data_IF_679166266214
#
_entry.id   IF_679166266214
#
_cell.length_a   1.000
_cell.length_b   1.000
_cell.length_c   1.000
_cell.angle_alpha   90.00
_cell.angle_beta   90.00
_cell.angle_gamma   90.00
#
_symmetry.space_group_name_H-M   'P 1'
#
loop_
_entity.id
_entity.type
_entity.pdbx_description
1 polymer ?
#
# COMPACT_ATOMS: atom_id res chain seq x y z
N UNK A 1 -39.34 -69.38 16.71
CA UNK A 1 -38.97 -68.51 15.42
C UNK A 1 -38.94 -66.96 16.66
N UNK A 2 -37.26 -67.06 16.62
CA UNK A 2 -36.38 -66.48 16.00
C UNK A 2 -37.28 -64.80 15.53
N UNK A 3 -36.72 -63.83 15.98
CA UNK A 3 -35.18 -63.26 16.54
C UNK A 3 -35.08 -61.75 16.86
N UNK A 4 -34.34 -61.40 17.62
CA UNK A 4 -34.14 -59.58 18.29
C UNK A 4 -32.99 -59.78 17.01
N UNK A 5 -32.21 -58.48 17.56
CA UNK A 5 -32.69 -56.82 17.06
C UNK A 5 -32.46 -56.47 15.98
N UNK A 6 -32.44 -55.40 15.58
CA UNK A 6 -31.73 -54.04 15.07
C UNK A 6 -31.18 -52.86 15.57
N UNK A 7 -30.66 -52.11 16.44
CA UNK A 7 -30.53 -51.35 16.88
C UNK A 7 -29.80 -50.51 15.66
N UNK A 8 -29.95 -49.16 15.20
CA UNK A 8 -29.71 -48.74 14.52
C UNK A 8 -28.94 -46.99 15.09
N UNK A 9 -27.90 -47.28 15.69
CA UNK A 9 -27.47 -46.15 16.24
C UNK A 9 -26.81 -45.25 15.27
N UNK A 10 -26.91 -44.57 14.46
CA UNK A 10 -26.46 -43.57 13.79
C UNK A 10 -25.13 -42.69 14.40
N UNK A 11 -23.96 -42.90 14.50
CA UNK A 11 -23.00 -41.98 15.03
C UNK A 11 -22.53 -41.12 14.09
N UNK A 12 -23.24 -40.23 14.52
CA UNK A 12 -22.43 -39.04 13.62
C UNK A 12 -21.06 -38.68 13.72
N UNK A 13 -19.70 -39.33 13.57
CA UNK A 13 -18.67 -38.84 13.92
C UNK A 13 -18.34 -37.78 13.28
N UNK A 14 -19.20 -36.13 13.67
CA UNK A 14 -18.35 -34.92 13.34
C UNK A 14 -17.05 -35.06 13.78
N UNK A 15 -16.26 -35.01 12.77
CA UNK A 15 -14.79 -34.84 12.97
C UNK A 15 -14.61 -33.20 13.25
N UNK A 16 -14.72 -32.99 14.40
CA UNK A 16 -13.71 -31.60 14.93
C UNK A 16 -12.38 -32.02 14.30
N UNK A 17 -12.27 -31.25 13.17
CA UNK A 17 -10.53 -30.99 12.93
C UNK A 17 -10.49 -30.10 13.42
N UNK A 18 -9.99 -29.79 14.93
CA UNK A 18 -9.56 -28.94 15.82
C UNK A 18 -8.01 -28.57 14.89
N UNK A 19 -8.65 -27.42 13.87
CA UNK A 19 -7.67 -26.70 13.55
C UNK A 19 -6.75 -25.91 14.86
N UNK A 20 -5.56 -26.42 15.06
CA UNK A 20 -4.61 -25.87 15.84
C UNK A 20 -4.11 -24.45 15.38
N UNK A 21 -5.03 -23.72 16.26
CA UNK A 21 -4.88 -22.00 15.64
C UNK A 21 -3.29 -21.68 16.54
N UNK A 22 -2.89 -22.22 17.52
CA UNK A 22 -1.80 -21.92 18.19
C UNK A 22 -0.48 -22.43 17.64
N UNK A 23 -0.35 -23.05 16.35
CA UNK A 23 0.54 -23.95 15.64
C UNK A 23 1.20 -22.41 15.04
N UNK A 24 1.60 -21.64 14.79
CA UNK A 24 1.88 -20.43 13.53
C UNK A 24 3.07 -20.97 12.15
N UNK A 25 2.01 -21.40 10.75
CA UNK A 25 2.37 -21.37 9.73
C UNK A 25 2.51 -19.85 8.46
N UNK A 26 3.26 -20.48 7.83
CA UNK A 26 3.04 -19.24 6.77
C UNK A 26 1.86 -18.99 6.23
N UNK A 27 1.00 -19.29 6.04
CA UNK A 27 -0.37 -19.14 5.65
C UNK A 27 -1.24 -18.35 6.60
N UNK A 28 -1.00 -18.60 8.46
CA UNK A 28 -1.50 -17.51 9.10
C UNK A 28 -0.47 -16.22 9.22
N UNK A 29 0.56 -16.34 9.38
CA UNK A 29 1.65 -15.17 9.35
C UNK A 29 0.93 -14.16 8.43
N UNK A 30 1.05 -14.72 6.78
CA UNK A 30 0.41 -13.98 5.72
C UNK A 30 -0.93 -13.34 6.48
N UNK A 31 -1.77 -14.26 6.69
CA UNK A 31 -3.27 -13.43 7.06
C UNK A 31 -3.44 -13.05 8.25
N UNK A 32 -2.53 -12.98 9.30
CA UNK A 32 -2.00 -12.02 10.20
C UNK A 32 -1.70 -10.48 9.88
N UNK A 33 -0.26 -10.49 8.82
CA UNK A 33 0.04 -9.22 8.68
C UNK A 33 -1.08 -8.90 7.46
N UNK A 34 -1.22 -9.70 6.40
CA UNK A 34 -2.62 -8.77 5.23
C UNK A 34 -3.48 -8.05 6.30
N UNK A 35 -3.90 -8.40 7.46
CA UNK A 35 -5.38 -7.90 8.49
C UNK A 35 -4.65 -6.49 8.85
N UNK A 36 -3.77 -6.75 9.18
CA UNK A 36 -2.53 -5.25 9.97
C UNK A 36 -2.35 -4.30 8.99
N UNK A 37 -1.90 -4.56 7.75
CA UNK A 37 -1.29 -4.12 6.46
C UNK A 37 -2.68 -2.96 6.04
N UNK A 38 -3.80 -3.98 5.95
CA UNK A 38 -5.63 -3.35 5.70
C UNK A 38 -5.38 -2.07 6.83
N UNK A 39 -5.45 -2.74 7.72
CA UNK A 39 -5.71 -1.24 9.19
C UNK A 39 -4.77 0.03 9.12
N UNK A 40 -3.67 -0.87 9.09
CA UNK A 40 -1.96 -0.01 8.65
C UNK A 40 -1.12 -0.35 7.80
N UNK A 41 -2.20 0.46 6.41
CA UNK A 41 -1.00 0.55 5.43
C UNK A 41 0.39 0.78 5.39
N UNK A 42 1.47 0.90 4.68
CA UNK A 42 2.60 1.11 4.83
C UNK A 42 2.88 1.59 3.11
N UNK A 43 3.25 2.83 3.74
CA UNK A 43 3.14 3.63 2.07
C UNK A 43 4.43 4.58 2.08
N UNK A 44 5.57 5.14 0.83
CA UNK A 44 6.35 5.95 0.81
C UNK A 44 5.06 7.66 0.24
N UNK A 45 5.59 8.80 1.03
CA UNK A 45 4.60 9.79 0.88
C UNK A 45 5.49 11.44 0.14
N UNK A 46 5.18 12.03 -0.47
CA UNK A 46 5.95 13.25 -0.59
C UNK A 46 4.08 14.06 -1.04
N UNK A 47 5.11 15.70 -0.83
CA UNK A 47 4.41 16.71 -0.91
C UNK A 47 4.15 16.87 -2.34
N UNK A 48 2.49 17.46 -2.71
CA UNK A 48 2.31 18.07 -3.91
C UNK A 48 1.65 19.34 -3.37
N UNK A 49 2.54 20.20 -4.32
CA UNK A 49 1.86 21.95 -4.28
C UNK A 49 0.68 21.62 -5.39
N UNK A 50 -0.44 22.28 -4.85
CA UNK A 50 -1.42 22.77 -5.77
C UNK A 50 -2.16 24.58 -5.64
N UNK A 51 -2.95 24.88 -6.73
CA UNK A 51 -3.31 25.89 -6.87
C UNK A 51 -2.35 26.83 -7.56
N UNK A 52 -1.91 27.75 -7.70
CA UNK A 52 -1.50 28.76 -9.00
C UNK A 52 0.30 28.18 -8.79
N UNK A 53 1.07 27.62 -10.06
CA UNK A 53 2.08 27.34 -10.41
C UNK A 53 2.64 28.27 -11.53
N UNK A 54 4.35 28.32 -11.13
CA UNK A 54 4.69 29.04 -12.33
C UNK A 54 6.12 28.11 -12.31
N UNK A 55 6.27 27.86 -13.30
CA UNK A 55 7.23 26.70 -14.04
C UNK A 55 8.00 27.05 -15.34
N UNK A 56 9.16 27.11 -15.39
CA UNK A 56 10.11 27.24 -16.43
C UNK A 56 9.89 26.25 -17.44
N UNK A 57 9.31 26.81 -18.74
CA UNK A 57 8.83 25.40 -19.59
C UNK A 57 10.22 24.82 -20.25
N UNK A 58 11.36 24.98 -20.33
CA UNK A 58 12.79 24.51 -20.60
C UNK A 58 13.23 23.57 -19.31
N UNK A 59 13.75 24.28 -18.16
CA UNK A 59 14.22 24.11 -17.01
C UNK A 59 13.51 22.82 -16.74
N UNK A 60 12.12 22.87 -16.32
CA UNK A 60 11.41 22.14 -15.49
C UNK A 60 10.63 21.40 -16.60
N UNK A 61 10.64 20.88 -17.75
CA UNK A 61 9.83 20.53 -18.64
C UNK A 61 9.63 18.76 -18.39
N UNK A 62 10.57 18.46 -17.65
CA UNK A 62 10.00 17.32 -17.17
C UNK A 62 9.46 17.10 -16.27
N UNK A 63 8.69 18.11 -14.92
CA UNK A 63 7.78 18.11 -13.78
C UNK A 63 6.71 18.66 -14.56
N UNK A 64 6.76 19.90 -15.68
CA UNK A 64 5.40 19.70 -16.69
C UNK A 64 4.82 18.72 -17.45
N UNK A 65 5.55 17.61 -17.92
CA UNK A 65 5.48 16.53 -18.84
C UNK A 65 4.54 15.56 -17.89
N UNK A 66 5.32 15.34 -16.58
CA UNK A 66 4.80 14.43 -15.31
C UNK A 66 3.14 15.24 -15.31
N UNK A 67 2.94 16.39 -14.63
CA UNK A 67 1.70 16.99 -14.47
C UNK A 67 0.62 16.59 -15.77
N UNK A 68 1.39 17.01 -16.76
CA UNK A 68 0.28 16.55 -18.14
C UNK A 68 -0.08 15.02 -18.01
N UNK A 69 0.86 14.43 -17.80
CA UNK A 69 0.37 13.07 -17.75
C UNK A 69 -0.81 12.79 -17.07
N UNK A 70 -0.23 13.12 -15.59
CA UNK A 70 -1.56 13.44 -14.50
C UNK A 70 -2.58 14.01 -14.91
N UNK A 71 -2.90 14.90 -16.00
CA UNK A 71 -3.88 15.54 -16.57
C UNK A 71 -4.94 14.62 -17.55
N UNK A 72 -4.20 13.99 -18.55
CA UNK A 72 -4.21 13.29 -19.13
C UNK A 72 -4.68 11.67 -18.55
N UNK A 73 -4.29 11.44 -17.34
CA UNK A 73 -4.76 10.70 -16.88
C UNK A 73 -5.70 10.18 -15.81
N UNK A 74 -6.23 11.92 -16.07
CA UNK A 74 -7.30 12.39 -15.00
C UNK A 74 -7.38 12.40 -13.55
N UNK A 75 -5.79 12.58 -12.94
CA UNK A 75 -5.74 12.68 -11.54
C UNK A 75 -5.70 14.16 -11.07
N UNK A 76 -4.99 15.00 -11.85
CA UNK A 76 -5.66 16.24 -11.82
C UNK A 76 -6.11 17.31 -12.98
N UNK A 77 -6.34 18.42 -12.76
CA UNK A 77 -6.67 19.55 -13.95
C UNK A 77 -6.14 20.50 -13.44
N UNK A 78 -5.30 21.48 -14.98
CA UNK A 78 -4.87 23.00 -14.69
C UNK A 78 -5.50 23.40 -15.75
N UNK A 79 -5.90 24.96 -15.36
CA UNK A 79 -6.27 25.85 -15.92
C UNK A 79 -5.37 26.53 -16.71
N UNK A 80 -4.73 26.36 -18.22
CA UNK A 80 -3.42 27.49 -18.21
C UNK A 80 -3.56 28.71 -18.80
N UNK A 81 -3.15 29.54 -18.51
CA UNK A 81 -3.26 31.21 -18.61
C UNK A 81 -2.24 31.97 -19.33
N UNK A 82 -1.88 31.06 -20.25
CA UNK A 82 -0.69 31.75 -21.09
C UNK A 82 0.69 31.35 -20.97
N UNK A 83 1.58 31.07 -21.92
CA UNK A 83 2.71 31.00 -21.55
C UNK A 83 3.32 32.27 -22.28
N UNK A 84 3.82 32.89 -21.52
CA UNK A 84 4.32 34.45 -21.58
C UNK A 84 5.95 34.06 -22.19
N UNK A 85 5.95 34.80 -23.40
CA UNK A 85 7.63 34.60 -23.65
C UNK A 85 8.12 35.94 -22.56
N UNK A 86 9.16 35.73 -21.82
CA UNK A 86 10.07 36.59 -20.88
C UNK A 86 10.33 37.40 -22.09
N UNK A 87 10.65 38.87 -22.01
CA UNK A 87 11.03 39.69 -23.27
C UNK A 87 12.96 39.58 -23.21
N UNK A 88 13.24 39.33 -21.95
CA UNK A 88 14.85 39.03 -22.77
C UNK A 88 15.20 37.35 -21.82
N UNK A 89 14.36 36.46 -21.59
CA UNK A 89 14.89 35.14 -21.79
C UNK A 89 14.42 34.28 -22.74
N UNK A 90 15.43 33.63 -22.39
CA UNK A 90 14.89 32.26 -23.58
C UNK A 90 14.41 31.11 -23.54
N UNK A 91 13.59 31.48 -21.82
CA UNK A 91 13.01 30.19 -21.16
C UNK A 91 11.34 30.62 -21.35
N UNK A 92 10.39 30.52 -21.55
CA UNK A 92 8.72 31.02 -21.19
C UNK A 92 8.70 30.64 -19.83
N UNK A 93 7.38 30.90 -19.29
CA UNK A 93 6.78 30.39 -18.02
C UNK A 93 5.84 29.95 -18.39
N UNK A 94 5.59 28.09 -17.88
CA UNK A 94 4.09 28.14 -18.20
C UNK A 94 3.49 28.64 -16.39
N UNK A 95 2.16 29.23 -16.89
CA UNK A 95 1.39 29.65 -15.81
C UNK A 95 -0.35 28.60 -15.66
N UNK A 96 -0.16 28.17 -14.58
CA UNK A 96 -1.31 26.93 -14.35
C UNK A 96 -2.00 27.06 -13.15
N UNK A 97 -3.23 26.67 -12.91
CA UNK A 97 -3.54 26.50 -11.38
C UNK A 97 -3.76 24.86 -11.47
N UNK A 98 -3.36 24.47 -10.52
CA UNK A 98 -3.79 22.80 -10.63
C UNK A 98 -4.73 22.80 -9.38
N UNK A 99 -5.11 21.66 -10.40
CA UNK A 99 -6.04 21.02 -9.27
C UNK A 99 -6.40 19.42 -9.14
N UNK A 100 -6.20 19.15 -7.63
CA UNK A 100 -6.74 17.50 -7.69
C UNK A 100 -7.96 17.17 -7.91
N UNK A 101 -8.03 15.91 -8.60
CA UNK A 101 -9.84 15.32 -8.79
C UNK A 101 -10.21 14.38 -8.39
N UNK A 102 -11.59 13.89 -8.20
CA UNK A 102 -11.73 13.11 -7.17
C UNK A 102 -10.73 11.54 -7.36
N UNK A 103 -9.99 11.21 -8.80
CA UNK A 103 -9.59 9.92 -9.05
C UNK A 103 -8.30 9.89 -8.12
N UNK A 104 -8.18 11.70 -7.86
CA UNK A 104 -6.89 11.00 -6.77
C UNK A 104 -6.75 10.74 -5.71
N UNK A 105 -8.04 11.15 -4.60
CA UNK A 105 -8.31 10.79 -3.40
C UNK A 105 -7.83 9.50 -2.76
N UNK A 106 -7.48 8.21 -3.32
CA UNK A 106 -7.25 7.07 -2.94
C UNK A 106 -5.70 7.41 -2.11
N UNK A 107 -5.10 8.10 -3.13
CA UNK A 107 -3.61 8.22 -2.65
C UNK A 107 -3.21 9.67 -1.97
N UNK A 108 -4.48 10.28 -1.60
CA UNK A 108 -3.92 11.59 -0.62
C UNK A 108 -4.04 11.06 0.85
N UNK A 109 -3.41 11.84 1.86
CA UNK A 109 -2.91 11.18 3.17
C UNK A 109 -3.18 12.55 3.92
N UNK A 110 -3.38 13.69 3.52
CA UNK A 110 -3.18 14.88 4.13
C UNK A 110 -3.83 16.13 3.59
N UNK A 111 -4.24 17.04 3.60
CA UNK A 111 -4.93 18.12 2.90
C UNK A 111 -4.53 19.37 4.04
N UNK A 112 -3.34 20.03 4.02
CA UNK A 112 -3.16 21.41 4.51
C UNK A 112 -2.70 22.56 3.38
N UNK A 113 -4.03 23.51 3.34
CA UNK A 113 -3.92 24.40 2.65
C UNK A 113 -3.59 23.97 1.28
N UNK A 114 -2.79 24.61 0.51
CA UNK A 114 -2.06 24.23 -1.04
C UNK A 114 -1.28 22.55 -1.03
N UNK A 115 -0.88 22.56 -0.08
CA UNK A 115 -0.23 21.50 0.42
C UNK A 115 -0.56 20.45 0.97
N UNK A 116 -0.52 19.36 -0.33
CA UNK A 116 -0.93 18.20 -0.14
C UNK A 116 0.09 16.61 0.14
N UNK A 117 -0.41 15.99 0.80
CA UNK A 117 0.81 14.79 1.39
C UNK A 117 -0.37 13.60 0.14
N UNK A 118 0.81 13.03 -0.52
CA UNK A 118 0.00 12.33 -1.33
C UNK A 118 1.16 10.49 -1.22
N UNK A 119 0.82 9.82 -0.99
CA UNK A 119 1.54 8.72 -1.49
C UNK A 119 2.39 8.45 -2.91
N UNK A 120 3.54 7.80 -2.39
CA UNK A 120 4.70 8.15 -3.83
C UNK A 120 4.25 6.62 -4.28
N UNK A 121 5.01 5.36 -3.44
CA UNK A 121 5.23 4.08 -3.19
C UNK A 121 3.87 3.47 -2.29
N UNK A 122 3.64 2.14 -2.32
CA UNK A 122 2.34 1.60 -1.79
C UNK A 122 2.91 0.26 -1.63
N UNK A 123 3.22 -0.29 -0.59
CA UNK A 123 3.52 -1.48 -0.40
C UNK A 123 2.73 -2.53 -0.34
N UNK A 124 2.78 -3.88 -0.46
CA UNK A 124 1.65 -5.09 -0.46
C UNK A 124 2.83 -6.05 -0.40
N UNK A 125 1.86 -6.83 0.87
CA UNK A 125 2.45 -8.14 1.40
C UNK A 125 2.78 -9.51 0.51
N UNK A 126 3.56 -9.86 -0.29
CA UNK A 126 3.84 -11.13 -1.17
C UNK A 126 3.12 -12.22 -0.35
N UNK A 127 1.86 -12.58 -0.23
CA UNK A 127 0.98 -13.89 0.90
C UNK A 127 1.93 -15.40 0.22
N UNK A 128 2.22 -15.10 -1.23
CA UNK A 128 2.82 -16.76 -1.47
C UNK A 128 3.78 -17.33 -1.32
N UNK A 129 5.30 -16.34 -1.21
CA UNK A 129 6.66 -16.53 -1.54
C UNK A 129 7.28 -15.81 -0.79
N UNK A 130 6.93 -14.50 -0.05
CA UNK A 130 7.55 -13.26 0.67
C UNK A 130 7.64 -13.62 2.26
N UNK A 131 7.42 -15.13 2.59
CA UNK A 131 7.46 -14.88 4.06
C UNK A 131 8.21 -15.67 4.92
N UNK A 132 9.04 -15.37 5.91
CA UNK A 132 10.15 -15.75 6.58
C UNK A 132 9.86 -15.98 8.23
N UNK A 133 9.46 -17.41 8.60
CA UNK A 133 9.80 -17.36 10.11
C UNK A 133 10.99 -17.49 10.82
N UNK A 134 11.59 -16.06 11.49
CA UNK A 134 12.61 -16.26 11.87
C UNK A 134 13.29 -16.65 13.10
N UNK A 135 11.77 -16.88 14.09
CA UNK A 135 12.34 -16.77 15.40
C UNK A 135 10.13 -17.66 15.81
N UNK A 136 10.34 -18.46 16.22
CA UNK A 136 9.17 -18.99 16.84
C UNK A 136 9.23 -19.78 18.15
N UNK A 137 8.40 -18.59 19.27
CA UNK A 137 8.30 -19.30 20.77
C UNK A 137 6.65 -19.69 20.82
N UNK A 138 6.16 -19.83 22.13
CA UNK A 138 5.40 -20.74 22.29
C UNK A 138 4.07 -19.86 22.00
N UNK A 139 4.33 -18.72 22.58
CA UNK A 139 3.08 -17.56 22.43
C UNK A 139 3.53 -16.12 21.45
N UNK A 140 5.15 -16.43 20.97
CA UNK A 140 5.31 -14.97 20.16
C UNK A 140 6.36 -15.67 18.67
N UNK A 141 6.30 -14.64 17.58
CA UNK A 141 7.00 -15.42 16.96
C UNK A 141 7.46 -13.85 15.92
N UNK A 142 9.04 -13.86 15.27
CA UNK A 142 9.43 -13.04 14.43
C UNK A 142 8.99 -13.44 12.97
N UNK A 143 8.35 -12.62 12.29
CA UNK A 143 8.15 -13.01 10.74
C UNK A 143 8.97 -11.42 10.25
N UNK A 144 9.65 -12.48 9.02
CA UNK A 144 10.21 -10.86 7.88
C UNK A 144 9.39 -11.36 6.56
N UNK A 145 8.93 -10.62 6.41
CA UNK A 145 7.81 -10.14 4.98
C UNK A 145 8.77 -9.27 4.02
N UNK A 146 8.58 -9.96 2.46
CA UNK A 146 8.78 -9.45 1.74
C UNK A 146 7.58 -8.57 1.16
N UNK A 147 7.55 -6.87 1.09
CA UNK A 147 6.85 -6.37 0.98
C UNK A 147 7.09 -5.55 -0.80
N UNK A 148 6.22 -5.82 -1.66
CA UNK A 148 6.62 -5.31 -3.08
C UNK A 148 6.12 -4.03 -3.24
N UNK A 149 6.74 -3.11 -3.96
CA UNK A 149 6.76 -1.55 -4.10
C UNK A 149 5.58 -1.50 -5.36
N UNK A 150 4.60 -1.04 -5.20
CA UNK A 150 3.63 -0.64 -6.27
C UNK A 150 3.88 1.21 -6.37
N UNK A 151 4.28 1.68 -7.08
CA UNK A 151 4.20 2.91 -7.35
C UNK A 151 3.04 3.65 -8.18
N UNK A 152 2.96 4.83 -6.96
CA UNK A 152 1.89 5.31 -7.79
C UNK A 152 2.39 5.95 -9.38
N UNK A 153 0.76 6.58 -9.08
CA UNK A 153 1.07 7.58 -10.27
C UNK A 153 2.00 9.36 -10.10
N UNK A 154 1.97 9.30 -8.76
CA UNK A 154 2.54 10.38 -8.09
C UNK A 154 4.04 10.09 -7.50
N UNK A 155 4.92 8.87 -7.59
CA UNK A 155 5.82 8.19 -7.43
C UNK A 155 7.17 9.27 -8.09
N UNK A 156 6.55 9.83 -9.27
CA UNK A 156 8.09 11.31 -9.97
C UNK A 156 8.03 12.51 -9.04
N UNK A 157 7.65 12.32 -7.61
CA UNK A 157 7.75 13.57 -6.64
C UNK A 157 8.53 13.70 -5.30
N UNK A 158 8.89 12.19 -6.04
CA UNK A 158 9.79 11.90 -4.46
C UNK A 158 10.67 10.67 -5.22
N UNK A 159 11.68 11.02 -5.73
CA UNK A 159 12.77 9.03 -5.81
C UNK A 159 12.64 8.47 -5.00
N UNK A 160 12.68 7.12 -5.40
CA UNK A 160 12.63 5.52 -4.37
C UNK A 160 14.16 5.64 -3.72
N UNK A 161 13.63 5.23 -2.56
CA UNK A 161 14.96 5.47 -1.58
C UNK A 161 15.52 4.35 -2.14
N UNK A 162 15.29 3.05 -2.76
CA UNK A 162 16.11 1.80 -2.99
C UNK A 162 15.61 1.17 -4.37
N UNK A 163 16.28 2.22 -5.47
CA UNK A 163 15.58 2.30 -6.57
C UNK A 163 15.65 1.03 -7.42
N UNK A 164 17.07 0.02 -7.30
CA UNK A 164 17.26 -1.05 -7.83
C UNK A 164 16.62 -2.10 -7.17
N UNK A 165 15.54 -2.12 -6.41
CA UNK A 165 14.58 -3.40 -5.98
C UNK A 165 13.36 -3.39 -6.34
N UNK A 166 13.01 -3.81 -6.71
CA UNK A 166 11.47 -4.29 -6.86
C UNK A 166 10.24 -4.68 -5.03
N UNK A 167 10.94 -4.22 -4.42
CA UNK A 167 10.22 -5.06 -3.31
C UNK A 167 11.58 -3.91 -1.55
N UNK A 168 11.12 -4.19 -0.50
CA UNK A 168 11.73 -4.11 0.85
C UNK A 168 11.59 -5.36 1.29
N UNK A 169 11.91 -5.61 2.52
CA UNK A 169 12.20 -6.60 3.52
C UNK A 169 11.44 -5.47 5.03
N UNK A 170 10.55 -6.69 5.62
CA UNK A 170 9.91 -5.40 7.02
C UNK A 170 9.82 -6.93 8.04
N UNK A 171 10.55 -6.77 9.59
CA UNK A 171 10.19 -7.56 10.40
C UNK A 171 8.63 -7.14 11.05
N UNK A 172 8.00 -8.26 11.44
CA UNK A 172 6.47 -8.02 12.14
C UNK A 172 7.01 -8.96 13.33
N UNK A 173 6.82 -8.44 14.73
CA UNK A 173 6.35 -9.31 16.15
C UNK A 173 5.12 -9.46 15.93
N UNK A 174 4.96 -11.09 16.31
CA UNK A 174 3.71 -11.48 16.47
C UNK A 174 3.62 -12.08 17.47
N UNK A 175 2.26 -11.78 18.12
CA UNK A 175 1.97 -12.29 19.80
C UNK A 175 0.52 -13.27 19.36
N UNK A 176 0.49 -14.81 19.98
CA UNK A 176 -0.63 -15.72 19.85
C UNK A 176 -1.65 -14.94 21.39
N UNK A 177 -2.89 -15.04 20.85
CA UNK A 177 -3.79 -15.30 21.90
C UNK A 177 -4.93 -15.90 21.49
N UNK A 178 -5.45 -17.20 23.08
CA UNK A 178 -6.76 -17.79 22.64
C UNK A 178 -7.60 -17.24 21.85
N UNK A 179 -8.13 -15.83 22.28
CA UNK A 179 -9.27 -15.59 21.57
C UNK A 179 -9.21 -15.07 20.21
N UNK A 180 -7.94 -14.51 19.83
CA UNK A 180 -7.79 -13.69 18.81
C UNK A 180 -6.73 -14.24 17.51
N UNK A 181 -6.33 -14.97 18.09
CA UNK A 181 -5.11 -15.98 17.31
C UNK A 181 -3.72 -15.39 17.35
N UNK A 182 -3.27 -15.57 15.91
CA UNK A 182 -2.13 -14.60 15.83
C UNK A 182 -2.15 -13.59 15.50
N UNK A 183 -1.87 -12.47 16.22
CA UNK A 183 -2.09 -10.40 15.73
C UNK A 183 0.17 -10.38 15.77
N UNK A 184 -0.28 -9.23 14.51
CA UNK A 184 0.80 -8.03 14.82
C UNK A 184 0.73 -7.36 16.03
N UNK A 185 1.78 -6.81 16.84
CA UNK A 185 1.82 -5.82 18.05
C UNK A 185 3.24 -4.97 18.14
N UNK A 186 3.85 -4.09 16.79
CA UNK A 186 4.07 -3.28 16.60
C UNK A 186 3.61 -2.17 15.85
#
# INVERSE_FOLDING_TARGET
>A
MKTHPILLVFSLLVMLVSCDNRTLNTSKAASAITVYLEEKPIYESAYLTVGETKLRTKKDHELIDQYKLLEAEGYITFTSESSKKRWLSKDSIWNATLKLTEKAHPYVIEQKNNKIKIKTIEYKVDTENGLQIDSKGKKSALVTAMLQKKATPFSFLKPDKNPHTEFITKKFRMKFSDENGWKIIN
#
